data_IF_645841933146
#
_entry.id   IF_645841933146
#
_cell.length_a   1.000
_cell.length_b   1.000
_cell.length_c   1.000
_cell.angle_alpha   90.00
_cell.angle_beta   90.00
_cell.angle_gamma   90.00
#
_symmetry.space_group_name_H-M   'P 1'
#
loop_
_entity.id
_entity.type
_entity.pdbx_description
1 polymer ?
#
# COMPACT_ATOMS: atom_id res chain seq x y z
N UNK A 1 -13.45 0.45 14.12
CA UNK A 1 -14.23 0.84 12.28
C UNK A 1 -13.97 -0.35 11.48
N UNK A 2 -13.83 -1.93 11.72
CA UNK A 2 -14.11 -3.15 11.14
C UNK A 2 -15.25 -3.51 10.20
N UNK A 3 -15.52 -2.45 9.67
CA UNK A 3 -16.95 -2.48 8.71
C UNK A 3 -17.39 -1.08 7.79
N UNK A 4 -16.10 0.07 7.77
CA UNK A 4 -16.37 0.66 6.84
C UNK A 4 -16.51 0.21 5.49
N UNK A 5 -17.39 0.93 4.92
CA UNK A 5 -17.98 0.88 3.40
C UNK A 5 -16.42 1.20 2.71
N UNK A 6 -15.94 2.10 3.17
CA UNK A 6 -14.62 2.28 2.53
C UNK A 6 -13.32 1.07 2.61
N UNK A 7 -13.45 0.65 3.44
CA UNK A 7 -12.28 -0.90 4.09
C UNK A 7 -12.72 -1.62 3.07
N UNK A 8 -13.84 -2.22 3.29
CA UNK A 8 -14.30 -2.83 2.02
C UNK A 8 -14.04 -2.61 0.73
N UNK A 9 -14.59 -1.49 0.32
CA UNK A 9 -14.12 -0.91 -1.37
C UNK A 9 -12.15 -1.11 -1.43
N UNK A 10 -11.66 -1.08 -0.59
CA UNK A 10 -9.97 -1.09 -0.43
C UNK A 10 -9.83 -2.91 -0.56
N UNK A 11 -10.05 -3.52 0.36
CA UNK A 11 -9.83 -4.77 0.47
C UNK A 11 -10.19 -5.64 -0.86
N UNK A 12 -11.43 -5.50 -1.30
CA UNK A 12 -12.12 -5.73 -2.97
C UNK A 12 -11.50 -5.14 -3.68
N UNK A 13 -10.58 -4.31 -3.85
CA UNK A 13 -9.93 -4.02 -5.23
C UNK A 13 -10.75 -2.92 -5.98
N UNK A 14 -11.90 -2.30 -5.51
CA UNK A 14 -12.72 -1.55 -5.90
C UNK A 14 -12.73 -0.02 -5.74
N UNK A 15 -11.69 0.42 -6.20
CA UNK A 15 -11.29 1.94 -6.67
C UNK A 15 -11.74 2.49 -7.22
N UNK A 16 -12.59 2.28 -8.07
CA UNK A 16 -13.52 3.31 -8.84
C UNK A 16 -14.89 3.13 -7.93
N UNK A 17 -15.68 2.17 -7.31
CA UNK A 17 -16.20 2.99 -6.21
C UNK A 17 -16.19 3.72 -5.15
N UNK A 18 -15.15 3.61 -4.58
CA UNK A 18 -14.08 4.33 -3.73
C UNK A 18 -13.83 5.77 -4.24
N UNK A 19 -13.40 5.72 -5.45
CA UNK A 19 -13.06 7.35 -6.00
C UNK A 19 -14.25 8.25 -6.29
N UNK A 20 -15.59 7.48 -6.33
CA UNK A 20 -17.01 8.04 -6.46
C UNK A 20 -17.76 8.37 -5.05
N UNK A 21 -16.95 7.70 -4.06
CA UNK A 21 -17.79 7.56 -2.62
C UNK A 21 -16.66 8.96 -2.10
N UNK A 22 -15.71 9.52 -3.13
CA UNK A 22 -14.63 10.22 -2.44
C UNK A 22 -14.85 11.84 -3.01
N UNK A 23 -14.96 11.53 -4.28
CA UNK A 23 -16.03 12.66 -5.37
C UNK A 23 -17.14 13.40 -4.25
N UNK A 24 -18.19 12.20 -4.00
CA UNK A 24 -19.54 12.26 -3.20
C UNK A 24 -19.19 13.33 -2.03
N UNK A 25 -18.20 13.09 -1.33
CA UNK A 25 -18.04 13.59 0.08
C UNK A 25 -17.20 14.92 -0.30
N UNK A 26 -16.71 14.97 -1.22
CA UNK A 26 -15.72 16.17 -1.67
C UNK A 26 -17.29 17.26 -1.76
N UNK A 27 -18.07 17.15 -2.03
CA UNK A 27 -19.16 17.83 -2.35
C UNK A 27 -19.46 18.82 -0.82
N UNK A 28 -19.53 18.05 0.48
CA UNK A 28 -19.68 18.11 1.69
C UNK A 28 -18.56 19.49 2.39
N UNK A 29 -18.76 20.09 3.24
CA UNK A 29 -17.53 21.13 3.25
C UNK A 29 -16.84 19.89 4.67
N UNK A 30 -15.45 19.79 4.10
CA UNK A 30 -14.54 18.92 4.84
C UNK A 30 -15.10 17.34 4.91
N UNK A 31 -16.12 16.91 3.92
CA UNK A 31 -16.61 15.66 4.13
C UNK A 31 -15.29 14.68 3.18
N UNK A 32 -14.47 15.25 2.31
CA UNK A 32 -13.57 14.75 1.66
C UNK A 32 -12.46 13.85 2.71
N UNK A 33 -12.26 14.51 4.03
CA UNK A 33 -11.42 14.27 5.35
C UNK A 33 -11.88 12.93 5.85
N UNK A 34 -12.88 13.07 5.56
CA UNK A 34 -13.72 11.58 6.57
C UNK A 34 -12.87 10.24 5.37
N UNK A 35 -13.15 10.29 3.95
CA UNK A 35 -12.74 8.95 2.99
C UNK A 35 -11.29 9.16 3.34
N UNK A 36 -10.89 10.44 3.58
CA UNK A 36 -8.91 10.24 3.69
C UNK A 36 -8.62 9.67 4.82
N UNK A 37 -9.12 10.13 5.97
CA UNK A 37 -9.03 9.52 7.33
C UNK A 37 -9.21 7.91 7.40
N UNK A 38 -10.30 7.57 6.52
CA UNK A 38 -10.52 5.75 6.62
C UNK A 38 -9.75 5.39 6.66
N UNK A 39 -8.94 5.92 4.91
CA UNK A 39 -7.79 5.17 4.04
C UNK A 39 -6.42 5.43 4.87
N UNK A 40 -6.58 6.51 5.73
CA UNK A 40 -4.73 6.59 6.29
C UNK A 40 -4.93 5.26 7.76
N UNK A 41 -6.20 5.39 8.45
CA UNK A 41 -6.34 4.68 9.87
C UNK A 41 -6.07 2.75 8.92
N UNK A 42 -6.50 2.94 7.70
CA UNK A 42 -6.56 1.26 7.49
C UNK A 42 -5.15 1.06 6.60
N UNK A 43 -3.63 2.19 5.95
CA UNK A 43 -2.99 2.28 6.42
C UNK A 43 -2.06 1.88 7.40
N UNK A 44 -2.33 2.43 8.20
CA UNK A 44 -1.55 2.40 10.03
C UNK A 44 -2.36 1.24 10.37
N UNK A 45 -3.26 0.34 10.54
CA UNK A 45 -3.40 -1.07 10.82
C UNK A 45 -2.90 -2.03 10.10
N UNK A 46 -2.89 -1.76 8.37
CA UNK A 46 -2.22 -2.89 7.71
C UNK A 46 -0.67 -3.03 8.04
N UNK A 47 0.06 -1.38 8.19
CA UNK A 47 1.70 -1.56 8.72
C UNK A 47 1.65 -1.79 9.99
N UNK A 48 0.94 -1.82 11.12
CA UNK A 48 0.95 -2.55 12.70
C UNK A 48 0.92 -3.78 12.34
N UNK A 49 0.36 -4.46 11.66
CA UNK A 49 -0.32 -5.98 11.29
C UNK A 49 1.33 -6.63 10.64
N UNK A 50 2.00 -5.90 9.84
CA UNK A 50 3.27 -6.19 9.00
C UNK A 50 4.24 -6.24 9.85
N UNK A 51 4.27 -5.45 10.93
CA UNK A 51 5.58 -5.47 12.07
C UNK A 51 5.37 -6.53 13.20
N UNK A 52 4.18 -6.66 13.44
CA UNK A 52 3.94 -7.83 14.29
C UNK A 52 3.62 -9.15 13.55
N UNK A 53 3.77 -9.20 12.34
CA UNK A 53 3.98 -10.53 11.56
C UNK A 53 5.36 -11.06 11.21
N UNK A 54 5.73 -10.05 10.94
CA UNK A 54 7.57 -10.14 11.03
C UNK A 54 8.01 -10.68 12.07
N UNK A 55 7.81 -10.04 13.13
CA UNK A 55 8.57 -10.11 14.85
C UNK A 55 7.68 -12.17 15.16
N UNK A 56 7.25 -12.54 14.57
CA UNK A 56 6.24 -13.78 15.37
C UNK A 56 7.11 -15.11 14.18
N UNK A 57 7.14 -15.08 12.79
CA UNK A 57 7.19 -16.08 12.01
C UNK A 57 8.38 -16.44 10.94
N UNK A 58 9.28 -15.37 11.06
CA UNK A 58 10.34 -15.41 9.85
C UNK A 58 10.15 -15.72 8.37
N UNK A 59 8.81 -15.46 8.01
CA UNK A 59 8.18 -15.73 6.60
C UNK A 59 8.73 -14.39 5.83
N UNK A 60 9.83 -14.44 5.43
CA UNK A 60 10.20 -13.30 4.53
C UNK A 60 9.35 -13.06 3.25
N UNK A 61 9.13 -13.87 2.47
CA UNK A 61 8.50 -14.29 1.33
C UNK A 61 6.88 -13.64 1.45
N UNK A 62 6.33 -14.49 2.31
CA UNK A 62 5.02 -13.82 2.94
C UNK A 62 4.71 -12.39 3.24
N UNK A 63 5.99 -12.00 3.95
CA UNK A 63 6.09 -10.18 4.26
C UNK A 63 6.36 -9.45 2.75
N UNK A 64 7.02 -9.99 1.70
CA UNK A 64 7.54 -9.21 0.59
C UNK A 64 6.07 -8.91 -0.04
N UNK A 65 5.51 -9.87 -0.18
CA UNK A 65 4.00 -10.41 -0.97
C UNK A 65 2.88 -9.44 -0.54
N UNK A 66 2.73 -9.28 0.94
CA UNK A 66 2.05 -8.40 1.69
C UNK A 66 2.65 -6.99 1.88
N UNK A 67 4.09 -6.55 1.83
CA UNK A 67 4.00 -5.81 1.25
C UNK A 67 4.30 -4.73 0.49
N UNK A 68 4.71 -5.64 -1.19
CA UNK A 68 4.18 -4.85 -2.05
C UNK A 68 2.45 -5.28 -2.64
N UNK A 69 1.76 -5.90 -1.82
CA UNK A 69 -0.11 -5.52 -2.09
C UNK A 69 0.02 -4.21 -1.49
N UNK A 70 0.53 -4.03 0.01
CA UNK A 70 0.25 -2.66 0.38
C UNK A 70 0.77 -1.36 -0.26
N UNK A 71 2.01 -1.52 -1.15
CA UNK A 71 2.73 -0.75 -2.11
C UNK A 71 1.80 -0.08 -3.06
N UNK A 72 0.89 -1.45 -3.59
CA UNK A 72 0.08 -1.44 -4.94
C UNK A 72 -1.30 -0.78 -4.63
N UNK A 73 -1.51 -1.05 -3.33
CA UNK A 73 -2.78 -0.85 -3.27
C UNK A 73 -2.55 1.13 -2.66
N UNK A 74 -1.85 1.50 -1.97
CA UNK A 74 -1.32 2.92 -1.77
C UNK A 74 -1.44 3.73 -3.28
N UNK A 75 -0.55 3.12 -4.04
CA UNK A 75 -0.48 3.35 -5.40
C UNK A 75 -2.20 3.85 -6.57
N UNK A 76 -2.49 2.59 -6.40
CA UNK A 76 -3.76 2.87 -6.58
C UNK A 76 -5.06 3.58 -6.30
N UNK A 77 -5.00 4.10 -4.96
CA UNK A 77 -5.70 5.16 -4.35
C UNK A 77 -5.43 6.46 -4.43
N UNK A 78 -4.26 6.63 -4.83
CA UNK A 78 -3.17 7.65 -5.30
C UNK A 78 -3.97 8.33 -6.63
N UNK A 79 -3.23 6.82 -7.61
CA UNK A 79 -3.76 7.14 -9.33
C UNK A 79 -5.50 7.75 -9.38
N UNK A 80 -5.88 6.59 -8.34
CA UNK A 80 -7.49 6.36 -9.14
C UNK A 80 -8.67 7.25 -8.24
N UNK A 81 -8.47 7.02 -7.07
CA UNK A 81 -9.52 8.06 -6.09
C UNK A 81 -9.20 9.31 -5.77
N UNK A 82 -7.60 9.62 -5.86
CA UNK A 82 -7.25 11.02 -5.68
C UNK A 82 -6.80 11.63 -7.35
N UNK A 83 -7.37 11.01 -8.35
CA UNK A 83 -7.02 11.68 -9.50
C UNK A 83 -7.00 12.87 -10.17
N UNK A 84 -8.21 13.40 -9.42
CA UNK A 84 -8.66 15.00 -9.46
C UNK A 84 -8.07 15.84 -8.61
N UNK A 85 -7.37 15.41 -7.29
CA UNK A 85 -6.90 16.19 -5.95
C UNK A 85 -5.38 16.47 -5.97
N UNK A 86 -4.61 17.22 -6.62
CA UNK A 86 -3.22 16.89 -6.69
C UNK A 86 -2.91 17.52 -5.40
N UNK A 87 -3.49 18.14 -4.70
CA UNK A 87 -2.78 18.14 -3.20
C UNK A 87 -2.78 17.08 -2.32
N UNK A 88 -3.95 16.30 -2.60
CA UNK A 88 -4.30 14.98 -1.78
C UNK A 88 -2.92 13.51 -2.22
N UNK A 89 -2.71 13.81 -3.76
CA UNK A 89 -1.81 13.27 -4.81
C UNK A 89 -0.57 13.23 -3.95
N UNK A 90 -0.43 14.38 -3.85
CA UNK A 90 1.28 14.94 -3.43
C UNK A 90 1.60 15.00 -1.69
N UNK A 91 -0.32 15.01 -1.11
CA UNK A 91 -0.03 14.71 0.26
C UNK A 91 0.38 13.04 0.76
N UNK A 92 -0.81 12.22 0.05
CA UNK A 92 -0.91 10.78 0.28
C UNK A 92 0.49 10.41 -0.60
N UNK A 93 1.34 10.84 0.09
CA UNK A 93 2.83 9.54 -0.55
C UNK A 93 3.09 9.22 -0.28
N UNK A 94 4.00 7.77 -0.55
CA UNK A 94 4.24 6.87 0.43
C UNK A 94 5.56 7.28 1.28
N UNK A 95 5.55 7.34 2.74
CA UNK A 95 6.67 7.63 3.31
C UNK A 95 7.78 6.80 3.07
N UNK A 96 8.85 7.15 2.26
CA UNK A 96 9.99 5.96 2.06
C UNK A 96 10.62 5.97 3.29
N UNK A 97 10.75 6.97 4.40
CA UNK A 97 11.26 6.39 5.48
C UNK A 97 10.71 5.66 6.71
N UNK A 98 9.34 5.30 6.43
CA UNK A 98 8.37 4.90 7.00
C UNK A 98 8.29 3.21 6.25
N UNK A 99 8.93 3.03 5.12
CA UNK A 99 9.26 1.79 4.54
C UNK A 99 10.94 1.38 4.89
N UNK A 100 11.32 2.34 5.16
CA UNK A 100 12.79 1.98 5.73
C UNK A 100 13.26 1.07 7.71
N UNK A 101 12.22 1.56 7.65
CA UNK A 101 11.76 1.55 9.56
C UNK A 101 11.44 0.10 9.83
N UNK A 102 10.53 -0.39 8.26
CA UNK A 102 9.65 -1.71 8.32
C UNK A 102 10.91 -2.76 7.75
N UNK A 103 11.79 -1.87 6.64
CA UNK A 103 12.37 -2.55 5.61
C UNK A 103 14.11 -2.95 6.58
N UNK A 104 15.04 -2.59 7.08
CA UNK A 104 15.89 -2.12 8.32
C UNK A 104 16.40 -4.01 8.43
N UNK A 105 15.64 -5.31 8.57
CA UNK A 105 15.56 -6.46 8.69
C UNK A 105 15.83 -7.21 7.34
N UNK A 106 14.82 -6.60 6.15
CA UNK A 106 14.53 -7.50 5.29
C UNK A 106 15.46 -7.10 4.00
N UNK A 107 15.91 -5.93 3.92
CA UNK A 107 17.07 -5.14 3.00
C UNK A 107 17.84 -6.39 2.56
N UNK A 108 18.78 -6.98 3.40
CA UNK A 108 19.42 -8.03 3.05
C UNK A 108 18.67 -9.50 2.05
N UNK A 109 17.68 -9.67 2.47
CA UNK A 109 16.77 -10.35 2.03
C UNK A 109 16.21 -9.83 0.29
N UNK A 110 16.21 -8.83 0.34
CA UNK A 110 15.55 -8.30 -0.90
C UNK A 110 16.95 -7.78 -2.08
N UNK A 111 18.13 -7.65 -1.21
CA UNK A 111 19.27 -7.56 -2.11
C UNK A 111 19.88 -8.82 -2.63
N UNK A 112 19.71 -9.90 -1.61
CA UNK A 112 19.70 -11.28 -2.52
C UNK A 112 18.56 -11.85 -3.38
N UNK A 113 17.25 -11.74 -3.24
CA UNK A 113 15.96 -12.07 -3.93
C UNK A 113 16.35 -11.29 -5.31
N UNK A 114 16.74 -9.97 -5.75
CA UNK A 114 17.03 -9.48 -6.46
C UNK A 114 18.24 -9.92 -7.11
N UNK A 115 19.04 -10.38 -6.39
CA UNK A 115 20.31 -11.02 -7.27
C UNK A 115 19.90 -12.30 -7.85
N UNK A 116 19.43 -12.91 -6.97
CA UNK A 116 18.65 -14.35 -7.41
C UNK A 116 18.02 -13.80 -9.03
N UNK A 117 16.99 -13.05 -8.77
CA UNK A 117 16.28 -12.61 -9.72
C UNK A 117 16.68 -12.20 -11.06
N UNK A 118 17.78 -11.54 -11.08
CA UNK A 118 19.16 -11.36 -11.57
C UNK A 118 19.58 -12.21 -12.44
N UNK A 119 20.38 -13.13 -11.99
CA UNK A 119 21.43 -14.34 -12.25
C UNK A 119 20.44 -15.45 -12.90
N UNK A 120 18.98 -16.03 -12.33
CA UNK A 120 18.80 -16.50 -12.83
C UNK A 120 18.13 -15.80 -14.51
N UNK A 121 17.72 -14.40 -14.19
CA UNK A 121 17.02 -13.98 -15.47
C UNK A 121 18.41 -13.62 -16.50
N UNK A 122 19.30 -13.89 -16.38
CA UNK A 122 20.20 -13.65 -17.40
C UNK A 122 20.63 -15.55 -18.02
N UNK A 123 20.84 -16.25 -17.36
CA UNK A 123 20.41 -17.72 -18.00
C UNK A 123 19.67 -18.46 -19.10
N UNK A 124 18.58 -17.25 -19.37
CA UNK A 124 17.53 -17.40 -20.01
C UNK A 124 17.89 -16.17 -21.80
N UNK A 125 19.26 -15.70 -21.77
CA UNK A 125 19.67 -14.82 -23.03
C UNK A 125 20.61 -15.45 -24.25
N UNK A 126 21.02 -16.65 -23.92
CA UNK A 126 21.89 -17.23 -24.90
C UNK A 126 21.05 -18.51 -25.63
N UNK A 127 20.39 -17.94 -26.63
CA UNK A 127 20.44 -19.24 -27.51
C UNK A 127 20.22 -18.23 -28.90
#
# INVERSE_FOLDING_TARGET
MESSGVVHMIESKNYDDLSLMYQLFKRIPNGHWIVVNCVNAYFQKRREALKIGDEKNGHHVQFLDDLLELIDTFENIRRIVFENDIFLQQKFKFDSENLNNINQRHTAYLSSLVKDKFENGVTHFDK
#
